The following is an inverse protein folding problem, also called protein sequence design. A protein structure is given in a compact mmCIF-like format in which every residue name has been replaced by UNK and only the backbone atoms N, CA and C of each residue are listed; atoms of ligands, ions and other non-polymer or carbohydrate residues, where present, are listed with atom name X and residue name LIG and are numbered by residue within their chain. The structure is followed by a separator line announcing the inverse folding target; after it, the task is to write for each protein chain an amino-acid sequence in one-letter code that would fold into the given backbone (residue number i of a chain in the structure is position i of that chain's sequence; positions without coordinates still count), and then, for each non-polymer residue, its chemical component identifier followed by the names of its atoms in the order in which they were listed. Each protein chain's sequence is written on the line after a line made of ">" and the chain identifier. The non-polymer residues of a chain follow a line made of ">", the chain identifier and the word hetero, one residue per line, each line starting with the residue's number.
data_IF_492159957723
#
_entry.id   IF_492159957723
#
_cell.length_a   1.000
_cell.length_b   1.000
_cell.length_c   1.000
_cell.angle_alpha   90.00
_cell.angle_beta   90.00
_cell.angle_gamma   90.00
#
_symmetry.space_group_name_H-M   'P 1'
#
loop_
_entity.id
_entity.type
_entity.pdbx_description
1 polymer ?
#
# COMPACT_ATOMS: atom_id res chain seq x y z
N UNK A 1 2.28 -40.11 -23.16
CA UNK A 1 1.85 -39.46 -22.00
C UNK A 1 3.11 -38.24 -21.39
N UNK A 2 3.35 -37.62 -21.94
CA UNK A 2 4.78 -36.89 -21.34
C UNK A 2 4.90 -36.57 -19.94
N UNK A 3 6.14 -37.20 -20.04
CA UNK A 3 6.45 -37.04 -17.85
C UNK A 3 6.79 -35.03 -18.45
N UNK A 4 5.77 -34.64 -17.51
CA UNK A 4 6.36 -33.25 -17.25
C UNK A 4 6.90 -32.95 -16.08
N UNK A 5 8.60 -32.82 -16.61
CA UNK A 5 9.24 -33.39 -15.16
C UNK A 5 10.25 -31.60 -15.31
N UNK A 6 9.83 -31.06 -14.38
CA UNK A 6 10.74 -29.58 -13.85
C UNK A 6 11.98 -29.99 -13.06
N UNK A 7 12.95 -29.21 -13.42
CA UNK A 7 14.37 -28.95 -12.54
C UNK A 7 13.84 -27.90 -11.34
N UNK A 8 14.11 -28.22 -10.12
CA UNK A 8 13.63 -26.51 -9.49
C UNK A 8 15.16 -27.41 -7.94
N UNK A 9 15.27 -26.04 -7.89
CA UNK A 9 16.60 -25.86 -6.71
C UNK A 9 15.91 -25.50 -5.39
N UNK A 10 15.68 -26.18 -4.54
CA UNK A 10 15.85 -26.36 -3.28
C UNK A 10 16.84 -26.88 -2.13
N UNK A 11 16.81 -25.80 -1.19
CA UNK A 11 17.77 -25.84 -0.45
C UNK A 11 19.34 -25.96 -1.06
N UNK A 12 19.67 -25.31 -2.11
CA UNK A 12 20.69 -25.31 -2.74
C UNK A 12 21.16 -26.66 -3.77
N UNK A 13 20.19 -27.74 -3.64
CA UNK A 13 20.34 -28.97 -4.51
C UNK A 13 19.11 -29.06 -5.90
N UNK A 14 19.68 -29.22 -7.05
CA UNK A 14 18.94 -29.17 -8.38
C UNK A 14 18.10 -30.56 -7.92
N UNK A 15 17.05 -30.24 -7.49
CA UNK A 15 15.69 -31.74 -7.40
C UNK A 15 15.05 -31.69 -8.83
N UNK A 16 15.36 -33.01 -9.36
CA UNK A 16 13.84 -33.23 -10.67
C UNK A 16 13.00 -33.87 -9.91
N UNK A 17 11.59 -33.06 -10.32
CA UNK A 17 10.45 -33.57 -9.50
C UNK A 17 9.25 -33.63 -11.29
N UNK A 18 8.63 -34.94 -11.12
CA UNK A 18 7.76 -35.18 -12.35
C UNK A 18 6.59 -34.72 -11.68
N UNK A 19 5.84 -33.62 -11.85
CA UNK A 19 4.84 -33.04 -11.45
C UNK A 19 3.29 -34.02 -12.04
N UNK A 20 3.77 -35.03 -12.71
CA UNK A 20 2.46 -35.66 -12.58
C UNK A 20 2.72 -36.78 -11.77
N UNK A 21 3.49 -37.48 -10.90
CA UNK A 21 4.13 -38.37 -9.97
C UNK A 21 2.25 -38.14 -9.03
N UNK A 22 1.19 -38.98 -8.60
CA UNK A 22 0.33 -39.14 -7.96
C UNK A 22 1.00 -38.91 -6.32
N UNK A 23 0.90 -37.87 -5.60
CA UNK A 23 1.05 -37.94 -4.51
C UNK A 23 0.22 -38.26 -3.20
N UNK A 24 0.49 -39.72 -2.81
CA UNK A 24 -0.22 -39.73 -1.55
C UNK A 24 -0.55 -39.28 -0.07
N UNK A 25 -1.51 -38.71 -0.40
CA UNK A 25 -1.45 -37.71 1.21
C UNK A 25 -2.36 -38.63 1.96
N UNK A 26 -1.95 -38.44 2.67
CA UNK A 26 -2.85 -39.46 4.45
C UNK A 26 -3.53 -37.71 4.82
N UNK A 27 -5.02 -37.64 4.57
CA UNK A 27 -5.37 -37.23 5.11
C UNK A 27 -6.10 -37.37 6.51
N UNK A 28 -5.38 -36.62 7.54
CA UNK A 28 -5.61 -37.08 8.82
C UNK A 28 -6.74 -35.59 9.68
N UNK A 29 -8.44 -36.49 9.95
CA UNK A 29 -8.74 -35.26 9.64
C UNK A 29 -9.49 -35.40 11.53
N UNK A 30 -9.49 -34.10 12.46
CA UNK A 30 -9.39 -33.93 13.39
C UNK A 30 -10.44 -34.93 14.32
N UNK A 31 -11.32 -35.51 13.64
CA UNK A 31 -12.24 -36.27 14.23
C UNK A 31 -12.05 -37.72 14.25
N UNK A 32 -10.73 -38.48 13.77
CA UNK A 32 -10.17 -39.61 13.71
C UNK A 32 -8.88 -39.65 14.80
N UNK A 33 -8.66 -38.59 15.83
CA UNK A 33 -7.81 -38.34 16.35
C UNK A 33 -8.90 -38.49 18.06
N UNK A 34 -7.83 -39.07 18.91
CA UNK A 34 -8.53 -39.03 20.45
C UNK A 34 -8.20 -37.33 21.04
N UNK A 35 -9.26 -37.53 21.67
CA UNK A 35 -8.91 -36.25 22.44
C UNK A 35 -7.62 -35.71 22.99
N UNK A 36 -6.86 -36.60 23.65
CA UNK A 36 -5.63 -36.09 24.32
C UNK A 36 -4.52 -36.13 22.74
N UNK A 37 -4.45 -36.68 21.81
CA UNK A 37 -4.17 -36.59 20.91
C UNK A 37 -4.12 -34.84 19.95
N UNK A 38 -5.44 -34.57 20.10
CA UNK A 38 -5.69 -33.51 19.26
C UNK A 38 -4.94 -31.62 19.26
N UNK A 39 -4.70 -32.01 20.68
CA UNK A 39 -4.05 -30.64 21.22
C UNK A 39 -2.48 -30.93 20.76
N UNK A 40 -2.18 -32.10 20.93
CA UNK A 40 -0.35 -32.34 20.93
C UNK A 40 0.01 -32.47 19.94
N UNK A 41 -0.37 -33.14 18.56
CA UNK A 41 -0.83 -33.34 17.35
C UNK A 41 -0.51 -32.56 16.59
N UNK A 42 -1.11 -31.63 16.72
CA UNK A 42 -1.39 -29.99 15.64
C UNK A 42 -0.55 -28.94 16.53
N UNK A 43 -0.10 -29.11 17.43
CA UNK A 43 0.95 -27.48 18.13
C UNK A 43 2.14 -28.54 17.78
N UNK A 44 2.32 -29.66 17.61
CA UNK A 44 3.69 -30.34 17.18
C UNK A 44 3.86 -30.14 15.91
N UNK A 45 3.06 -30.47 14.95
CA UNK A 45 3.01 -30.24 13.24
C UNK A 45 3.69 -28.69 12.93
N UNK A 46 2.13 -28.05 13.80
CA UNK A 46 2.61 -26.60 13.88
C UNK A 46 3.84 -25.82 14.07
N UNK A 47 4.20 -26.62 15.51
CA UNK A 47 5.49 -25.94 15.78
C UNK A 47 7.09 -26.93 14.66
N UNK A 48 7.06 -27.45 14.66
CA UNK A 48 7.98 -28.63 13.50
C UNK A 48 8.07 -27.63 11.96
N UNK A 49 6.79 -27.48 11.95
CA UNK A 49 6.51 -26.61 10.23
C UNK A 49 7.20 -24.91 10.62
N UNK A 50 6.97 -24.71 11.97
CA UNK A 50 7.63 -22.81 12.20
C UNK A 50 9.02 -23.26 12.65
N UNK A 51 9.52 -24.73 13.33
CA UNK A 51 10.68 -24.78 12.71
C UNK A 51 11.73 -25.21 11.83
N UNK A 52 11.14 -25.64 10.95
CA UNK A 52 11.77 -26.01 9.44
C UNK A 52 11.69 -25.20 8.64
N UNK A 53 10.67 -24.41 8.43
CA UNK A 53 10.48 -23.23 7.95
C UNK A 53 11.98 -21.87 8.09
N UNK A 54 12.15 -22.35 9.31
CA UNK A 54 13.22 -21.02 10.15
C UNK A 54 14.82 -21.71 9.60
N UNK A 55 14.77 -23.04 9.98
CA UNK A 55 15.76 -23.71 10.23
C UNK A 55 16.51 -23.68 8.88
N UNK A 56 15.99 -23.50 7.52
CA UNK A 56 16.62 -23.94 6.06
C UNK A 56 16.90 -22.23 5.80
N UNK A 57 16.21 -21.10 7.07
CA UNK A 57 16.55 -19.67 6.77
C UNK A 57 17.64 -19.26 8.10
N UNK A 58 19.04 -20.23 8.05
CA UNK A 58 19.63 -19.95 9.22
C UNK A 58 19.42 -19.84 10.32
N UNK A 59 20.38 -20.30 11.32
CA UNK A 59 20.20 -20.70 12.46
C UNK A 59 20.27 -19.74 13.72
N UNK A 60 19.12 -19.13 13.86
CA UNK A 60 18.83 -18.00 14.53
C UNK A 60 17.76 -18.09 15.75
N UNK A 61 17.29 -18.66 16.73
CA UNK A 61 16.29 -18.58 17.35
C UNK A 61 15.62 -17.36 16.88
N UNK A 62 14.41 -17.94 17.01
CA UNK A 62 12.97 -16.96 16.50
C UNK A 62 12.50 -16.26 18.13
N UNK A 63 13.18 -15.05 17.66
CA UNK A 63 12.34 -13.79 18.71
C UNK A 63 11.61 -13.27 18.18
N UNK A 64 10.39 -13.11 19.18
CA UNK A 64 9.16 -12.16 18.52
C UNK A 64 9.81 -10.68 18.33
N UNK A 65 8.97 -10.55 17.18
CA UNK A 65 9.18 -8.72 17.18
C UNK A 65 8.68 -7.87 18.31
N UNK A 66 10.01 -7.42 17.96
CA UNK A 66 9.97 -6.31 19.33
C UNK A 66 10.39 -4.86 19.17
N UNK A 67 9.01 -4.21 19.86
CA UNK A 67 8.68 -3.24 19.95
C UNK A 67 9.66 -1.84 19.73
N UNK A 68 10.02 -1.19 18.83
CA UNK A 68 10.90 0.15 18.15
C UNK A 68 10.44 1.52 19.10
N UNK A 69 11.14 1.58 20.19
CA UNK A 69 10.49 2.96 20.72
C UNK A 69 11.77 4.00 20.17
N UNK A 70 10.96 4.90 19.65
CA UNK A 70 11.91 6.47 19.09
C UNK A 70 11.35 7.44 20.02
N UNK A 71 12.43 8.24 20.51
CA UNK A 71 11.77 9.39 21.50
C UNK A 71 12.05 10.42 20.25
N UNK A 72 10.71 11.46 20.41
CA UNK A 72 11.00 12.33 19.13
C UNK A 72 10.89 13.68 20.21
N UNK A 73 11.40 14.37 19.61
CA UNK A 73 11.91 15.71 19.86
C UNK A 73 10.84 16.21 21.03
N UNK A 74 10.45 17.43 21.72
CA UNK A 74 9.52 18.17 22.08
C UNK A 74 8.72 19.04 21.20
N UNK A 75 9.03 19.16 19.94
CA UNK A 75 8.89 20.25 19.00
C UNK A 75 7.63 19.69 18.35
N UNK A 76 5.98 20.30 18.89
CA UNK A 76 4.66 20.15 17.98
C UNK A 76 4.93 19.40 16.76
N UNK A 77 4.40 18.04 16.50
CA UNK A 77 4.74 18.02 14.86
C UNK A 77 3.72 18.41 14.22
N UNK A 78 2.47 19.47 14.63
CA UNK A 78 1.71 20.12 14.26
C UNK A 78 1.54 21.91 14.63
N UNK A 79 2.18 22.62 13.64
CA UNK A 79 1.94 24.27 13.86
C UNK A 79 0.79 24.69 14.29
N UNK A 80 0.07 23.96 14.56
CA UNK A 80 -2.16 24.61 15.32
C UNK A 80 -2.08 23.82 16.59
N UNK A 81 -2.13 24.58 17.65
CA UNK A 81 -2.89 23.86 18.77
C UNK A 81 -4.41 23.37 18.19
N UNK A 82 -4.84 21.59 18.42
CA UNK A 82 -6.27 21.62 18.30
C UNK A 82 -6.93 21.77 19.83
N UNK A 83 -7.71 22.97 19.94
CA UNK A 83 -8.56 22.94 21.03
C UNK A 83 -10.15 21.80 21.30
N UNK A 84 -9.62 20.86 21.72
CA UNK A 84 -10.98 20.09 22.01
C UNK A 84 -11.98 20.58 22.35
N UNK A 85 -13.21 20.52 21.50
CA UNK A 85 -14.73 21.18 22.05
C UNK A 85 -14.97 20.30 22.78
N UNK A 86 -16.30 21.02 23.50
CA UNK A 86 -16.61 20.93 24.54
C UNK A 86 -18.19 19.60 24.57
N UNK A 87 -18.30 19.07 23.12
CA UNK A 87 -19.05 18.64 22.40
C UNK A 87 -18.39 17.35 21.70
N UNK A 88 -18.79 16.19 21.69
CA UNK A 88 -19.16 15.28 20.92
C UNK A 88 -18.80 15.75 18.88
N UNK A 89 -17.57 15.33 18.76
CA UNK A 89 -17.42 15.41 17.07
C UNK A 89 -18.38 14.70 16.45
N UNK A 90 -19.28 15.69 15.52
CA UNK A 90 -20.67 14.72 15.18
C UNK A 90 -19.60 15.15 13.48
N UNK A 91 -19.44 14.19 12.31
CA UNK A 91 -19.11 13.86 11.79
C UNK A 91 -20.59 13.72 10.24
N UNK A 92 -20.04 14.69 9.13
CA UNK A 92 -21.22 15.28 8.39
C UNK A 92 -20.01 15.01 6.75
N UNK A 93 -20.87 13.82 6.13
CA UNK A 93 -20.57 13.91 4.78
C UNK A 93 -20.41 15.19 3.73
N UNK A 94 -19.24 15.66 3.03
CA UNK A 94 -19.52 17.34 2.75
C UNK A 94 -20.34 16.47 1.07
N UNK A 95 -20.59 17.94 0.92
CA UNK A 95 -21.73 17.94 -0.52
C UNK A 95 -20.91 18.30 -1.36
N UNK A 96 -20.98 17.38 -2.85
CA UNK A 96 -19.81 17.44 -4.01
C UNK A 96 -19.41 19.07 -4.55
N UNK A 97 -20.77 19.97 -4.29
CA UNK A 97 -19.94 21.38 -4.53
C UNK A 97 -18.79 21.37 -3.55
N UNK A 98 -18.88 21.32 -2.35
CA UNK A 98 -17.93 21.59 -1.21
C UNK A 98 -16.85 20.96 -1.65
N UNK A 99 -16.85 19.42 -1.92
CA UNK A 99 -16.00 18.95 -2.18
C UNK A 99 -15.18 19.12 -3.56
N UNK A 100 -15.33 19.77 -4.68
CA UNK A 100 -15.04 20.68 -5.51
C UNK A 100 -14.19 22.33 -5.56
N UNK A 101 -14.97 22.77 -3.98
CA UNK A 101 -14.11 23.81 -3.76
C UNK A 101 -13.02 23.69 -2.68
N UNK A 102 -12.64 22.52 -2.69
CA UNK A 102 -11.17 22.28 -1.84
C UNK A 102 -9.76 21.93 -2.97
N UNK A 103 -8.87 22.69 -2.38
CA UNK A 103 -7.53 22.27 -3.52
C UNK A 103 -7.06 21.16 -2.89
N UNK A 104 -7.13 20.15 -3.92
CA UNK A 104 -6.17 18.87 -3.57
C UNK A 104 -4.57 18.46 -4.35
N UNK A 105 -4.34 19.65 -5.07
CA UNK A 105 -3.29 19.43 -5.78
C UNK A 105 -2.46 19.87 -4.74
N UNK A 106 -1.29 19.78 -4.51
CA UNK A 106 0.05 19.66 -3.94
C UNK A 106 1.47 19.99 -4.46
N UNK A 107 1.69 21.07 -4.51
CA UNK A 107 3.09 20.93 -5.63
C UNK A 107 4.34 20.12 -5.04
N UNK A 108 4.89 19.26 -5.50
CA UNK A 108 6.00 18.38 -5.10
C UNK A 108 7.16 18.94 -6.32
N UNK A 109 8.48 17.96 -5.10
CA UNK A 109 10.02 18.61 -5.47
C UNK A 109 10.19 19.42 -7.08
N UNK A 110 9.60 18.24 -8.12
CA UNK A 110 9.86 18.12 -9.56
C UNK A 110 8.62 20.06 -10.32
N UNK A 111 7.45 20.04 -9.80
CA UNK A 111 6.66 21.03 -10.38
C UNK A 111 7.81 22.63 -9.15
N UNK A 112 8.32 22.28 -8.27
CA UNK A 112 8.97 23.27 -7.37
C UNK A 112 10.25 24.19 -8.27
N UNK A 113 11.11 23.10 -9.11
CA UNK A 113 12.29 23.35 -9.65
C UNK A 113 11.69 23.97 -11.05
N UNK A 114 10.21 23.04 -11.64
CA UNK A 114 9.92 23.85 -12.62
C UNK A 114 9.47 25.36 -12.58
N UNK A 115 8.49 25.64 -11.14
CA UNK A 115 8.13 26.96 -11.21
C UNK A 115 9.38 27.91 -10.81
N UNK A 116 10.64 27.55 -10.48
CA UNK A 116 11.60 27.88 -10.22
C UNK A 116 12.44 28.50 -11.56
N UNK A 117 12.68 27.62 -12.55
CA UNK A 117 12.76 27.72 -14.09
C UNK A 117 11.89 28.75 -14.29
N UNK A 118 10.77 28.84 -14.79
CA UNK A 118 9.89 29.47 -15.20
C UNK A 118 10.12 31.59 -14.63
N UNK A 119 10.06 31.24 -13.11
CA UNK A 119 10.34 32.77 -12.50
C UNK A 119 11.64 33.39 -12.90
N UNK A 120 12.65 32.80 -12.91
CA UNK A 120 13.74 32.93 -13.68
C UNK A 120 13.70 33.45 -14.79
N UNK A 121 12.67 33.51 -15.81
CA UNK A 121 12.61 33.36 -17.24
C UNK A 121 11.93 35.22 -17.24
N UNK A 122 10.54 34.54 -16.54
CA UNK A 122 9.42 35.69 -16.17
C UNK A 122 10.22 37.44 -15.49
N UNK A 123 11.05 37.08 -14.67
CA UNK A 123 12.11 38.03 -14.11
C UNK A 123 12.82 38.40 -14.79
N UNK A 124 13.65 37.86 -15.90
CA UNK A 124 14.47 38.54 -17.17
C UNK A 124 13.62 38.70 -18.06
N UNK A 125 12.23 38.57 -18.22
CA UNK A 125 11.25 39.64 -18.84
C UNK A 125 10.44 40.77 -18.70
N UNK A 126 10.82 40.66 -16.86
CA UNK A 126 10.11 42.00 -16.38
C UNK A 126 8.89 41.61 -15.70
N UNK A 127 8.66 40.16 -15.66
CA UNK A 127 7.30 40.21 -15.02
C UNK A 127 7.20 39.71 -13.66
N UNK A 128 6.53 39.27 -13.14
CA UNK A 128 6.07 39.11 -11.71
C UNK A 128 6.26 37.32 -11.81
N UNK A 129 7.02 37.14 -10.63
CA UNK A 129 6.78 35.78 -10.03
C UNK A 129 5.91 34.88 -10.14
N UNK A 130 5.63 33.74 -10.81
CA UNK A 130 4.64 32.81 -10.44
C UNK A 130 4.39 32.24 -8.60
N UNK A 131 3.63 32.67 -8.20
CA UNK A 131 3.09 32.25 -6.97
C UNK A 131 2.72 30.66 -6.74
N UNK A 132 3.37 29.80 -6.00
CA UNK A 132 2.92 27.94 -6.13
C UNK A 132 1.70 27.95 -5.58
N UNK A 133 0.78 28.88 -4.76
CA UNK A 133 -0.48 28.73 -4.31
C UNK A 133 -1.24 28.93 -5.74
N UNK A 134 -0.98 30.33 -6.42
CA UNK A 134 -1.51 30.32 -8.13
C UNK A 134 -1.86 29.19 -8.74
N UNK A 135 -0.33 28.64 -8.76
CA UNK A 135 -0.01 27.15 -9.56
C UNK A 135 -0.74 25.90 -9.64
N UNK A 136 -1.03 25.67 -7.96
CA UNK A 136 -1.83 24.84 -7.14
C UNK A 136 -3.68 24.93 -7.64
N UNK A 137 -3.76 26.61 -7.52
CA UNK A 137 -5.14 26.31 -7.71
C UNK A 137 -5.70 26.29 -9.09
N UNK A 138 -4.44 26.33 -10.01
CA UNK A 138 -4.75 26.40 -11.60
C UNK A 138 -4.85 24.95 -11.72
N UNK A 139 -3.49 24.57 -11.54
CA UNK A 139 -3.85 22.49 -11.51
C UNK A 139 -4.59 21.79 -11.19
N UNK A 140 -5.25 21.94 -9.79
CA UNK A 140 -6.42 21.67 -9.28
C UNK A 140 -7.68 21.80 -10.19
N UNK A 141 -7.90 23.04 -10.64
CA UNK A 141 -9.04 23.16 -11.39
C UNK A 141 -9.08 22.38 -12.69
N UNK A 142 -7.75 22.40 -13.45
CA UNK A 142 -7.30 21.70 -14.84
C UNK A 142 -7.54 20.47 -14.99
N UNK A 143 -7.10 19.77 -13.90
CA UNK A 143 -7.50 18.08 -13.11
C UNK A 143 -8.84 17.50 -13.24
N UNK A 144 -10.09 18.90 -12.67
CA UNK A 144 -11.35 18.64 -12.05
C UNK A 144 -11.56 18.87 -13.77
N UNK A 145 -11.39 19.66 -14.37
CA UNK A 145 -12.20 19.94 -15.93
C UNK A 145 -11.95 18.87 -16.46
N UNK A 146 -10.74 18.20 -16.50
CA UNK A 146 -10.39 17.01 -17.40
C UNK A 146 -11.17 15.96 -17.04
N UNK A 147 -11.09 16.00 -15.73
CA UNK A 147 -12.18 14.68 -15.30
C UNK A 147 -13.64 14.37 -15.98
N UNK A 148 -14.27 15.92 -15.82
CA UNK A 148 -15.84 16.19 -16.19
C UNK A 148 -15.98 15.68 -17.58
N UNK A 149 -15.00 16.25 -18.67
CA UNK A 149 -14.48 16.12 -20.24
C UNK A 149 -14.67 14.78 -20.40
N UNK A 150 -13.99 14.00 -20.00
CA UNK A 150 -13.97 12.36 -19.76
C UNK A 150 -14.93 11.85 -19.40
N UNK A 151 -15.88 12.16 -18.47
CA UNK A 151 -17.09 11.29 -17.84
C UNK A 151 -18.14 12.03 -18.92
N UNK A 152 -18.20 12.84 -19.55
CA UNK A 152 -19.20 12.91 -20.84
C UNK A 152 -19.14 12.57 -21.69
N UNK A 153 -17.70 12.17 -22.76
CA UNK A 153 -17.44 11.36 -23.25
C UNK A 153 -17.91 10.05 -23.35
N UNK A 154 -17.24 9.40 -22.51
CA UNK A 154 -17.77 8.45 -21.83
C UNK A 154 -19.22 7.68 -21.79
N UNK A 155 -20.32 9.16 -21.34
CA UNK A 155 -21.62 8.90 -21.59
C UNK A 155 -22.20 9.13 -22.77
N UNK A 156 -21.35 9.62 -23.36
CA UNK A 156 -21.29 9.75 -24.82
C UNK A 156 -21.80 8.89 -25.55
N UNK A 157 -20.72 8.23 -25.43
CA UNK A 157 -20.39 6.75 -26.18
C UNK A 157 -21.59 5.41 -25.72
N UNK A 158 -21.46 6.01 -24.28
CA UNK A 158 -22.17 5.03 -23.75
C UNK A 158 -23.90 5.03 -24.54
N UNK A 159 -24.22 5.97 -24.96
CA UNK A 159 -25.50 6.38 -25.45
C UNK A 159 -25.73 6.25 -27.10
N UNK A 160 -24.26 5.49 -27.83
CA UNK A 160 -24.48 5.18 -29.03
C UNK A 160 -23.57 3.94 -29.10
N UNK A 161 -24.73 3.06 -28.33
CA UNK A 161 -24.39 1.44 -28.78
C UNK A 161 -26.39 1.06 -28.34
#
# INVERSE_FOLDING_TARGET
>A
MLDRVLNTCIDGRTVRINVMQPLAVNFVTDDQLLAEEKSNAVLARYNELYISTIFQASGAAVSLPKVNVRRLSPKPLLPKNFEIPKAYIKYRVRLNEEMDSILEYDVDEEDMEWLSLVSKKLEKAGEERLSVHSFEIAMDRLEKESFFQVRYTIKVNEKCL
#
